data_IF_538616695683
#
_entry.id   IF_538616695683
#
_cell.length_a   1.000
_cell.length_b   1.000
_cell.length_c   1.000
_cell.angle_alpha   90.00
_cell.angle_beta   90.00
_cell.angle_gamma   90.00
#
_symmetry.space_group_name_H-M   'P 1'
#
loop_
_entity.id
_entity.type
_entity.pdbx_description
1 polymer ?
#
# COMPACT_ATOMS: atom_id res chain seq x y z
N UNK A 1 13.32 -8.98 -11.73
CA UNK A 1 12.49 -8.00 -10.67
C UNK A 1 11.29 -8.59 -10.75
N UNK A 2 11.20 -7.79 -9.90
CA UNK A 2 9.37 -8.05 -9.44
C UNK A 2 8.79 -6.57 -9.57
N UNK A 3 7.15 -6.93 -10.04
CA UNK A 3 6.66 -6.23 -10.25
C UNK A 3 5.40 -5.71 -9.35
N UNK A 4 5.59 -4.33 -8.57
CA UNK A 4 4.53 -3.94 -7.65
C UNK A 4 3.47 -2.76 -8.05
N UNK A 5 2.20 -3.30 -8.10
CA UNK A 5 1.30 -2.52 -8.26
C UNK A 5 0.27 -1.73 -6.92
N UNK A 6 0.39 -0.39 -6.56
CA UNK A 6 -0.11 0.27 -5.49
C UNK A 6 -1.53 1.04 -6.65
N UNK A 7 -2.96 0.51 -6.11
CA UNK A 7 -4.05 1.70 -6.16
C UNK A 7 -4.02 3.30 -5.39
N UNK A 8 -3.21 3.30 -4.89
CA UNK A 8 -2.64 4.71 -4.27
C UNK A 8 -1.30 5.34 -4.72
N UNK A 9 -1.47 7.01 -4.54
CA UNK A 9 -0.11 7.23 -5.15
C UNK A 9 1.12 6.82 -4.30
N UNK A 10 2.27 6.57 -4.57
CA UNK A 10 3.68 6.04 -4.43
C UNK A 10 4.74 6.27 -4.89
N UNK A 11 5.26 8.19 -5.19
CA UNK A 11 6.27 8.58 -6.16
C UNK A 11 7.40 7.96 -5.11
N UNK A 12 7.99 6.96 -5.31
CA UNK A 12 9.38 6.91 -4.77
C UNK A 12 10.76 6.69 -6.05
N UNK A 13 11.65 7.41 -6.00
CA UNK A 13 12.92 7.53 -6.44
C UNK A 13 12.99 6.21 -6.95
N UNK A 14 13.71 6.04 -8.00
CA UNK A 14 14.64 5.27 -9.02
C UNK A 14 16.09 5.17 -8.07
N UNK A 15 16.32 4.00 -7.70
CA UNK A 15 17.89 3.77 -6.77
C UNK A 15 17.05 3.55 -5.77
N UNK A 16 16.10 4.12 -4.88
CA UNK A 16 15.93 3.87 -3.78
C UNK A 16 15.68 2.48 -3.06
N UNK A 17 15.85 2.42 -1.88
CA UNK A 17 15.75 0.84 -1.25
C UNK A 17 13.82 0.83 -0.88
N UNK A 18 13.01 -0.49 -0.69
CA UNK A 18 12.15 -0.62 -0.37
C UNK A 18 11.71 -2.01 -0.01
N UNK A 19 10.69 -1.45 1.11
CA UNK A 19 10.28 -2.85 1.83
C UNK A 19 9.02 -2.80 1.56
N UNK A 20 8.13 -3.82 0.62
CA UNK A 20 6.85 -4.03 0.18
C UNK A 20 6.27 -5.14 1.53
N UNK A 21 5.32 -5.19 1.93
CA UNK A 21 4.30 -6.04 2.79
C UNK A 21 3.11 -6.29 1.89
N UNK A 22 2.79 -7.40 1.87
CA UNK A 22 1.25 -7.74 1.39
C UNK A 22 0.83 -8.33 2.62
N UNK A 23 -0.60 -7.84 2.90
CA UNK A 23 -1.48 -8.11 3.84
C UNK A 23 -2.92 -9.01 3.27
N UNK A 24 -3.41 -9.62 4.08
CA UNK A 24 -4.71 -10.30 4.24
C UNK A 24 -5.94 -9.65 4.66
N UNK A 25 -6.74 -9.11 3.62
CA UNK A 25 -8.06 -8.05 4.50
C UNK A 25 -9.14 -9.61 5.12
N UNK A 26 -9.13 -9.39 6.66
CA UNK A 26 -10.97 -10.17 6.98
C UNK A 26 -12.14 -9.36 6.41
N UNK A 27 -12.90 -9.96 5.70
CA UNK A 27 -14.00 -9.51 5.25
C UNK A 27 -14.95 -10.16 5.88
N UNK A 28 -15.97 -9.24 6.75
CA UNK A 28 -16.91 -10.08 7.03
C UNK A 28 -18.12 -10.78 6.31
N UNK A 29 -18.40 -11.83 6.22
CA UNK A 29 -19.48 -12.23 5.10
C UNK A 29 -20.80 -12.75 5.83
N UNK A 30 -21.77 -12.97 5.30
CA UNK A 30 -23.36 -13.49 6.06
C UNK A 30 -23.11 -14.93 5.73
N UNK A 31 -21.85 -15.80 5.34
CA UNK A 31 -21.49 -17.63 5.21
C UNK A 31 -20.23 -17.46 6.11
N UNK A 32 -19.60 -16.55 6.81
CA UNK A 32 -18.49 -16.74 7.75
C UNK A 32 -17.30 -15.55 7.21
N UNK A 33 -16.12 -15.59 8.04
CA UNK A 33 -15.39 -14.83 7.53
C UNK A 33 -14.58 -15.29 6.18
N UNK A 34 -14.38 -14.23 5.56
CA UNK A 34 -13.67 -14.38 4.11
C UNK A 34 -12.49 -13.65 4.36
N UNK A 35 -11.21 -13.91 4.05
CA UNK A 35 -9.86 -13.72 4.10
C UNK A 35 -9.40 -13.19 2.45
N UNK A 36 -9.13 -12.02 2.00
CA UNK A 36 -8.60 -11.51 0.68
C UNK A 36 -7.53 -10.79 0.71
N UNK A 37 -6.85 -11.43 -0.19
CA UNK A 37 -4.73 -11.15 -0.12
C UNK A 37 -5.15 -9.35 -0.97
N UNK A 38 -4.88 -8.59 -0.32
CA UNK A 38 -5.13 -6.48 -1.15
C UNK A 38 -3.58 -6.77 -1.96
N UNK A 39 -3.79 -7.59 -3.10
CA UNK A 39 -2.16 -7.59 -3.75
C UNK A 39 -2.32 -6.57 -4.29
N UNK A 40 -3.18 -5.47 -4.40
CA UNK A 40 -2.82 -3.60 -4.81
C UNK A 40 -2.99 -2.93 -3.72
N UNK A 41 -3.05 -3.04 -2.60
CA UNK A 41 -3.00 -2.60 -1.35
C UNK A 41 -1.90 -2.72 -0.18
N UNK A 42 -0.48 -3.14 -0.93
CA UNK A 42 0.48 -3.27 0.27
C UNK A 42 0.93 -2.15 0.85
N UNK A 43 1.33 -2.01 2.15
CA UNK A 43 2.24 -1.25 2.78
C UNK A 43 4.00 -1.18 2.39
N UNK A 44 4.37 0.34 1.32
CA UNK A 44 5.65 0.22 0.96
C UNK A 44 6.08 1.42 2.00
N UNK A 45 7.56 0.90 2.24
CA UNK A 45 8.16 1.55 2.69
C UNK A 45 9.24 2.22 1.98
N UNK A 46 9.76 3.24 1.72
CA UNK A 46 10.54 3.74 1.30
C UNK A 46 11.85 3.70 2.13
N UNK A 47 13.11 3.02 1.99
CA UNK A 47 13.74 2.66 3.07
C UNK A 47 14.92 3.91 3.38
N UNK A 48 14.95 4.65 2.44
CA UNK A 48 16.19 5.78 2.22
C UNK A 48 15.54 6.96 2.30
N UNK A 49 14.24 7.49 3.23
CA UNK A 49 13.50 8.75 3.30
C UNK A 49 12.93 7.97 4.28
N UNK A 50 12.44 6.80 4.80
CA UNK A 50 11.20 6.71 5.67
C UNK A 50 9.84 6.84 5.74
N UNK A 51 9.56 7.05 4.37
CA UNK A 51 8.30 7.65 3.90
C UNK A 51 7.80 6.35 3.95
N UNK A 52 6.23 6.13 4.83
CA UNK A 52 5.48 5.02 4.20
C UNK A 52 4.19 5.62 3.28
N UNK A 53 4.29 4.10 2.25
CA UNK A 53 2.63 4.45 1.59
C UNK A 53 1.95 3.18 1.80
N UNK A 54 0.62 3.64 1.97
CA UNK A 54 -0.21 2.74 2.33
C UNK A 54 -1.76 3.18 1.75
N UNK A 55 -2.96 2.35 2.01
CA UNK A 55 -3.89 2.59 1.82
C UNK A 55 -4.31 2.72 3.71
N UNK A 56 -5.99 3.41 3.66
CA UNK A 56 -5.86 3.43 4.97
C UNK A 56 -6.75 2.46 5.73
N UNK A 57 -6.93 1.75 4.86
CA UNK A 57 -7.84 0.09 5.66
C UNK A 57 -6.65 -0.93 6.55
N UNK A 58 -5.18 -0.20 6.47
CA UNK A 58 -4.08 -0.74 7.06
C UNK A 58 -4.05 -0.53 8.28
N UNK A 59 -4.66 0.65 9.15
CA UNK A 59 -4.82 1.87 9.87
C UNK A 59 -5.38 1.41 11.30
N UNK A 60 -5.64 1.58 12.34
CA UNK A 60 -6.13 1.00 13.26
C UNK A 60 -7.30 1.84 13.82
N UNK A 61 -7.63 2.77 13.30
CA UNK A 61 -8.66 3.84 12.81
C UNK A 61 -8.42 5.04 11.69
N UNK A 62 -9.43 5.45 11.03
CA UNK A 62 -9.61 6.02 9.66
C UNK A 62 -11.04 7.21 10.66
N UNK A 63 -10.58 8.32 10.41
CA UNK A 63 -11.74 9.16 10.43
C UNK A 63 -12.54 9.66 9.54
N UNK A 64 -13.68 10.37 10.04
CA UNK A 64 -14.56 10.65 9.09
C UNK A 64 -14.37 11.37 8.54
N UNK A 65 -14.43 11.71 6.76
CA UNK A 65 -14.27 12.83 6.33
C UNK A 65 -15.24 13.76 6.49
N UNK A 66 -14.42 15.12 6.56
CA UNK A 66 -15.24 16.25 6.55
C UNK A 66 -14.94 17.24 5.70
N UNK A 67 -16.23 17.72 5.14
CA UNK A 67 -15.55 18.94 4.28
C UNK A 67 -14.60 20.07 4.77
N UNK A 68 -13.84 20.36 3.69
CA UNK A 68 -12.56 21.44 4.44
C UNK A 68 -11.28 20.69 5.32
N UNK A 69 -11.27 19.82 5.45
CA UNK A 69 -10.84 19.45 6.71
C UNK A 69 -10.06 18.00 6.28
N UNK A 70 -8.84 17.84 6.33
CA UNK A 70 -7.94 16.72 6.29
C UNK A 70 -8.42 15.50 7.26
N UNK A 71 -8.75 14.29 6.65
CA UNK A 71 -8.85 12.93 7.80
C UNK A 71 -7.84 12.42 8.61
N UNK A 72 -8.00 12.76 10.19
CA UNK A 72 -7.14 12.27 11.00
C UNK A 72 -7.35 10.44 10.39
N UNK A 73 -5.93 10.28 10.67
CA UNK A 73 -6.06 8.77 10.73
C UNK A 73 -5.00 8.15 11.71
N UNK A 74 -4.73 7.17 12.33
CA UNK A 74 -3.67 6.70 13.24
C UNK A 74 -2.18 6.44 12.44
N UNK A 75 -1.62 6.61 13.43
CA UNK A 75 -0.19 6.24 13.35
C UNK A 75 0.23 5.05 13.59
N UNK A 76 -0.75 4.20 13.67
CA UNK A 76 -0.20 2.61 14.21
C UNK A 76 -1.31 1.99 12.68
N UNK A 77 -0.13 0.75 12.84
CA UNK A 77 -1.22 -0.53 11.67
C UNK A 77 -2.21 -1.20 12.68
N UNK A 78 -3.15 -2.19 12.24
CA UNK A 78 -4.14 -3.12 12.79
C UNK A 78 -3.47 -3.92 13.07
N UNK A 79 -3.51 -4.31 14.04
CA UNK A 79 -2.71 -5.40 14.83
C UNK A 79 -2.98 -7.24 14.75
N UNK A 80 -4.48 -7.47 14.05
CA UNK A 80 -4.39 -8.58 13.88
C UNK A 80 -3.43 -8.53 11.94
N UNK A 81 -2.67 -7.73 11.83
CA UNK A 81 -2.64 -7.92 10.59
C UNK A 81 -1.23 -8.86 9.91
N UNK A 82 -0.92 -9.67 9.70
CA UNK A 82 -0.06 -10.53 9.29
C UNK A 82 0.66 -10.11 7.97
N UNK A 83 1.90 -10.04 7.47
CA UNK A 83 2.44 -9.93 6.16
C UNK A 83 1.92 -11.30 5.72
N UNK A 84 1.58 -11.29 4.99
CA UNK A 84 1.74 -12.82 3.98
C UNK A 84 3.02 -12.70 2.84
N UNK A 85 3.71 -11.77 2.08
CA UNK A 85 4.82 -11.64 1.57
C UNK A 85 5.57 -10.44 1.68
N UNK A 86 6.36 -10.88 1.94
CA UNK A 86 7.92 -9.45 2.03
C UNK A 86 8.53 -9.48 0.93
N UNK A 87 8.52 -8.01 0.56
CA UNK A 87 9.65 -7.65 -0.49
C UNK A 87 10.41 -6.82 -0.21
N UNK A 88 12.08 -6.96 0.02
CA UNK A 88 13.12 -6.32 -0.10
C UNK A 88 13.97 -5.71 -0.97
N UNK A 89 14.17 -4.84 -1.87
CA UNK A 89 14.57 -4.42 -2.96
C UNK A 89 14.77 -2.90 -3.87
N UNK A 90 15.64 -2.90 -4.91
CA UNK A 90 15.69 -1.93 -5.15
C UNK A 90 15.01 -1.21 -6.44
N UNK A 91 14.08 0.15 -6.13
CA UNK A 91 13.65 0.14 -7.11
C UNK A 91 14.33 0.83 -8.52
N UNK A 92 13.65 0.07 -9.74
CA UNK A 92 14.81 0.40 -11.12
C UNK A 92 13.52 0.88 -12.15
N UNK A 93 12.20 1.09 -11.57
CA UNK A 93 10.89 2.14 -12.11
C UNK A 93 10.32 2.19 -11.56
N UNK A 94 9.64 3.72 -12.01
CA UNK A 94 8.67 4.09 -10.77
C UNK A 94 7.68 4.68 -11.93
N UNK A 95 6.65 4.27 -12.07
CA UNK A 95 5.49 5.10 -12.89
C UNK A 95 4.38 5.50 -11.77
N UNK A 96 3.36 6.60 -11.71
CA UNK A 96 2.30 7.19 -11.12
C UNK A 96 1.47 7.34 -12.52
N UNK A 97 0.24 6.75 -12.36
CA UNK A 97 -1.20 7.02 -12.95
C UNK A 97 -1.83 7.17 -12.74
N UNK A 98 -2.52 9.05 -12.83
CA UNK A 98 -3.61 9.26 -12.35
C UNK A 98 -4.63 8.81 -13.27
N UNK A 99 -5.82 8.33 -12.83
CA UNK A 99 -6.49 7.25 -13.68
C UNK A 99 -8.01 8.23 -13.95
N UNK A 100 -8.89 8.60 -15.20
CA UNK A 100 -10.11 9.09 -15.08
C UNK A 100 -10.91 7.59 -15.74
N UNK A 101 -12.03 8.35 -14.67
CA UNK A 101 -13.15 7.59 -14.85
C UNK A 101 -13.23 5.99 -14.20
N UNK A 102 -12.39 5.60 -13.14
CA UNK A 102 -11.68 4.99 -12.73
C UNK A 102 -12.11 4.69 -11.13
N UNK A 103 -12.51 3.60 -10.53
CA UNK A 103 -12.60 3.48 -9.29
C UNK A 103 -12.05 3.95 -8.28
N UNK A 104 -10.51 3.99 -8.75
CA UNK A 104 -9.29 4.38 -8.16
C UNK A 104 -8.45 5.38 -8.99
N UNK A 105 -8.53 6.99 -8.37
CA UNK A 105 -7.89 7.74 -8.89
C UNK A 105 -6.29 8.00 -9.21
N UNK A 106 -5.73 7.02 -8.97
CA UNK A 106 -4.25 7.05 -9.26
C UNK A 106 -3.75 5.14 -8.67
N UNK A 107 -2.91 4.83 -9.77
CA UNK A 107 -1.87 3.66 -9.76
C UNK A 107 -0.54 4.18 -9.55
N UNK A 108 0.56 3.58 -8.84
CA UNK A 108 1.37 3.03 -8.95
C UNK A 108 1.97 1.69 -9.06
N UNK A 109 2.95 2.07 -10.08
CA UNK A 109 3.34 0.56 -11.35
C UNK A 109 5.03 0.96 -10.58
N UNK A 110 5.24 -0.21 -10.00
CA UNK A 110 6.96 -0.33 -9.57
C UNK A 110 7.73 -1.48 -10.20
N UNK A 111 8.88 -1.48 -10.55
CA UNK A 111 9.86 -2.61 -10.76
C UNK A 111 10.74 -2.57 -9.91
N UNK A 112 11.17 -3.80 -9.12
CA UNK A 112 11.98 -3.82 -7.95
C UNK A 112 12.85 -4.93 -8.37
N UNK A 113 13.91 -5.10 -8.27
CA UNK A 113 14.82 -5.50 -7.82
C UNK A 113 15.10 -6.29 -6.63
N UNK A 114 14.93 -7.25 -6.27
CA UNK A 114 14.96 -8.02 -4.84
C UNK A 114 16.21 -7.64 -4.24
N UNK A 115 16.68 -7.78 -3.18
CA UNK A 115 18.00 -7.74 -2.52
C UNK A 115 18.05 -9.26 -2.51
N UNK A 116 19.58 -9.73 -2.56
CA UNK A 116 20.09 -11.30 -2.71
C UNK A 116 19.92 -11.76 -1.28
#
# INVERSE_FOLDING_TARGET
MESVVAIYSAPIPVGHRVEVHWYVAQTGGVLGPKTEQQDHQPLIKDLDTGIEYMGDWLLTHTGIKRPKRAIEVSEHLRHELEPVRVLVGTVRRCRVVTLAWSEYDVQTHLDVEPDA
#
